data_IF_352931320955
#
_entry.id   IF_352931320955
#
_cell.length_a   1.000
_cell.length_b   1.000
_cell.length_c   1.000
_cell.angle_alpha   90.00
_cell.angle_beta   90.00
_cell.angle_gamma   90.00
#
_symmetry.space_group_name_H-M   'P 1'
#
loop_
_entity.id
_entity.type
_entity.pdbx_description
1 polymer ?
#
# COMPACT_ATOMS: atom_id res chain seq x y z
N UNK A 1 -41.87 -20.03 7.18
CA UNK A 1 -40.85 -20.43 6.63
C UNK A 1 -40.52 -19.87 5.49
N UNK A 2 -41.00 -19.30 4.73
CA UNK A 2 -40.54 -18.12 3.26
C UNK A 2 -40.10 -16.95 4.30
N UNK A 3 -40.14 -16.13 5.20
CA UNK A 3 -39.23 -15.26 5.81
C UNK A 3 -37.88 -15.39 5.97
N UNK A 4 -37.87 -16.76 6.54
CA UNK A 4 -36.30 -17.20 7.20
C UNK A 4 -35.35 -17.50 5.50
N UNK A 5 -35.83 -17.70 4.79
CA UNK A 5 -35.20 -18.24 3.86
C UNK A 5 -34.74 -17.10 2.89
N UNK A 6 -36.22 -15.97 2.97
CA UNK A 6 -35.40 -14.59 2.26
C UNK A 6 -34.21 -13.75 3.33
N UNK A 7 -34.42 -13.97 4.96
CA UNK A 7 -33.30 -13.53 5.39
C UNK A 7 -31.59 -14.71 5.45
N UNK A 8 -32.15 -15.84 5.35
CA UNK A 8 -30.66 -16.23 5.07
C UNK A 8 -29.87 -16.42 3.84
N UNK A 9 -30.81 -16.16 2.75
CA UNK A 9 -30.38 -15.72 1.68
C UNK A 9 -29.63 -14.22 1.72
N UNK A 10 -30.38 -13.44 2.03
CA UNK A 10 -29.46 -11.77 2.19
C UNK A 10 -28.36 -11.95 2.79
N UNK A 11 -28.58 -12.83 4.32
CA UNK A 11 -26.70 -13.15 4.81
C UNK A 11 -25.77 -13.41 3.85
N UNK A 12 -25.88 -14.70 3.10
CA UNK A 12 -24.82 -15.11 2.10
C UNK A 12 -24.72 -14.51 0.90
N UNK A 13 -25.36 -13.35 0.86
CA UNK A 13 -24.94 -12.00 -0.28
C UNK A 13 -23.64 -11.61 -0.11
N UNK A 14 -24.15 -10.93 1.47
CA UNK A 14 -23.09 -9.83 2.30
C UNK A 14 -21.61 -10.32 2.80
N UNK A 15 -21.52 -11.92 2.62
CA UNK A 15 -20.33 -12.31 3.39
C UNK A 15 -19.43 -12.21 1.73
N UNK A 16 -19.64 -11.97 0.60
CA UNK A 16 -19.07 -11.95 -0.83
C UNK A 16 -17.68 -10.87 -0.79
N UNK A 17 -18.42 -9.63 -0.33
CA UNK A 17 -17.36 -8.37 -0.40
C UNK A 17 -16.58 -8.31 0.60
N UNK A 18 -16.03 -8.91 1.24
CA UNK A 18 -14.65 -9.22 2.70
C UNK A 18 -13.66 -9.35 2.67
N UNK A 19 -13.40 -10.49 1.05
CA UNK A 19 -12.40 -11.37 0.98
C UNK A 19 -10.90 -11.06 0.91
N UNK A 20 -10.18 -11.06 1.58
CA UNK A 20 -8.67 -10.83 1.08
C UNK A 20 -8.33 -11.13 0.25
N UNK A 21 -7.33 -10.32 -0.59
CA UNK A 21 -6.77 -10.56 -2.08
C UNK A 21 -5.75 -11.44 -1.44
N UNK A 22 -5.34 -12.20 -2.57
CA UNK A 22 -4.18 -13.15 -3.07
C UNK A 22 -2.87 -12.83 -3.44
N UNK A 23 -1.55 -12.34 -2.93
CA UNK A 23 0.01 -11.68 -3.11
C UNK A 23 0.50 -12.67 -4.46
N UNK A 24 0.62 -12.21 -5.44
CA UNK A 24 1.72 -12.64 -6.58
C UNK A 24 2.88 -13.29 -5.87
N UNK A 25 2.90 -14.56 -5.93
CA UNK A 25 4.16 -14.92 -5.62
C UNK A 25 5.22 -15.08 -6.05
N UNK A 26 4.84 -15.38 -8.05
CA UNK A 26 6.29 -15.05 -8.38
C UNK A 26 5.95 -14.45 -9.49
N UNK A 27 7.06 -14.21 -11.10
CA UNK A 27 5.93 -13.59 -12.23
C UNK A 27 5.13 -14.58 -12.82
N UNK A 28 4.43 -14.43 -12.75
CA UNK A 28 3.35 -15.58 -13.69
C UNK A 28 1.44 -15.89 -12.78
N UNK A 29 1.04 -16.56 -13.08
CA UNK A 29 -0.78 -16.41 -12.16
C UNK A 29 -0.85 -16.70 -10.77
N UNK A 30 0.52 -17.64 -10.47
CA UNK A 30 0.72 -18.00 -8.93
C UNK A 30 0.45 -16.57 -7.90
N UNK A 31 -0.23 -17.15 -7.04
CA UNK A 31 -1.28 -16.03 -5.83
C UNK A 31 -1.02 -17.14 -4.59
N UNK A 32 -0.66 -16.17 -3.62
CA UNK A 32 -0.45 -16.50 -2.05
C UNK A 32 -1.69 -16.10 -1.16
N UNK A 33 -2.58 -16.45 -0.74
CA UNK A 33 -3.71 -16.02 0.39
C UNK A 33 -2.34 -15.78 1.73
N UNK A 34 -2.32 -14.26 1.94
CA UNK A 34 -1.66 -14.08 3.38
C UNK A 34 -2.39 -13.78 4.71
N UNK A 35 -3.46 -13.41 4.31
CA UNK A 35 -4.54 -13.28 5.47
C UNK A 35 -3.96 -14.33 6.88
N UNK A 36 -3.94 -14.42 8.19
CA UNK A 36 -3.39 -15.34 9.27
C UNK A 36 -2.32 -15.45 9.03
N UNK A 37 -0.89 -14.74 8.09
CA UNK A 37 0.24 -14.60 8.21
C UNK A 37 0.96 -13.87 9.24
N UNK A 38 2.07 -13.46 9.44
CA UNK A 38 2.99 -12.56 10.48
C UNK A 38 4.02 -11.87 9.49
N UNK A 39 3.94 -10.73 10.19
CA UNK A 39 4.76 -9.27 9.45
C UNK A 39 6.00 -9.56 10.60
N UNK A 40 7.06 -9.65 10.55
CA UNK A 40 8.44 -9.87 11.62
C UNK A 40 8.94 -8.45 11.34
N UNK A 41 8.93 -7.43 12.09
CA UNK A 41 9.86 -6.14 11.62
C UNK A 41 11.25 -6.51 12.74
N UNK A 42 12.23 -6.79 12.22
CA UNK A 42 13.17 -6.63 12.98
C UNK A 42 14.24 -5.97 13.66
N UNK A 43 14.23 -4.27 13.02
CA UNK A 43 14.71 -3.22 13.32
C UNK A 43 13.83 -2.21 13.40
N UNK A 44 14.09 -0.82 14.64
CA UNK A 44 13.57 -0.37 14.72
C UNK A 44 13.11 0.76 13.48
N UNK A 45 11.69 1.25 13.33
CA UNK A 45 11.47 2.00 12.23
C UNK A 45 10.56 3.39 12.63
N UNK A 46 11.49 4.33 12.62
CA UNK A 46 11.09 5.88 13.34
C UNK A 46 10.44 6.48 12.54
N UNK A 47 9.05 7.41 12.33
CA UNK A 47 8.39 7.64 12.04
C UNK A 47 8.33 9.18 12.50
N UNK A 48 8.65 10.17 11.86
CA UNK A 48 9.07 11.50 12.30
C UNK A 48 7.86 12.24 12.65
N UNK A 49 7.51 13.29 13.52
CA UNK A 49 6.67 14.08 14.11
C UNK A 49 5.77 14.37 12.68
N UNK A 50 4.54 14.65 12.94
CA UNK A 50 3.31 14.83 11.59
C UNK A 50 3.81 13.98 10.42
N UNK A 51 4.14 13.27 11.00
CA UNK A 51 4.08 11.98 9.38
C UNK A 51 3.17 10.65 9.86
N UNK A 52 2.27 10.15 9.12
CA UNK A 52 2.16 8.90 9.54
C UNK A 52 2.61 7.34 8.74
N UNK A 53 3.70 8.11 8.11
CA UNK A 53 4.51 6.73 7.60
C UNK A 53 5.58 6.82 7.54
N UNK A 54 6.27 5.86 7.28
CA UNK A 54 8.18 5.97 6.98
C UNK A 54 8.12 4.50 6.03
N UNK A 55 8.75 4.39 5.16
CA UNK A 55 9.25 4.15 3.42
C UNK A 55 10.61 3.19 4.23
N UNK A 56 10.13 1.83 3.62
CA UNK A 56 11.23 0.99 3.46
C UNK A 56 11.49 0.37 2.00
N UNK A 57 12.80 0.74 1.26
CA UNK A 57 13.25 0.14 -0.24
C UNK A 57 14.60 -0.57 0.10
N UNK A 58 15.15 -1.62 -0.13
CA UNK A 58 16.30 -3.02 -0.13
C UNK A 58 16.83 -2.82 0.94
N UNK A 59 15.60 -2.70 2.24
CA UNK A 59 16.20 -2.44 3.53
C UNK A 59 16.53 -1.25 3.65
N UNK A 60 16.55 -0.61 3.20
CA UNK A 60 16.89 0.89 3.39
C UNK A 60 15.67 1.82 4.27
N UNK A 61 15.67 2.20 5.08
CA UNK A 61 14.52 3.09 5.89
C UNK A 61 14.62 4.89 5.94
N UNK A 62 13.27 5.29 4.97
CA UNK A 62 13.35 6.56 4.80
C UNK A 62 12.45 7.35 4.90
N UNK A 63 12.41 8.51 6.14
CA UNK A 63 11.36 9.51 6.34
C UNK A 63 11.42 10.36 5.48
N UNK A 64 10.00 10.24 4.96
CA UNK A 64 10.03 11.27 4.15
C UNK A 64 9.86 13.01 4.78
N UNK A 65 11.37 13.72 4.13
CA UNK A 65 11.31 14.83 4.97
C UNK A 65 9.88 15.64 4.28
N UNK A 66 9.88 15.23 2.88
CA UNK A 66 8.35 15.71 2.09
C UNK A 66 8.73 17.18 1.75
N UNK A 67 9.87 17.35 1.27
CA UNK A 67 10.03 18.35 0.48
C UNK A 67 10.02 18.34 -0.54
N UNK A 68 10.10 19.36 -1.36
CA UNK A 68 9.31 19.66 -2.62
C UNK A 68 10.07 18.62 -4.18
N UNK A 69 11.08 18.61 -3.60
CA UNK A 69 12.59 18.15 -4.35
C UNK A 69 12.60 16.44 -4.02
N UNK A 70 12.60 16.27 -3.04
CA UNK A 70 13.09 15.05 -2.02
C UNK A 70 12.36 14.02 -1.70
N UNK A 71 11.97 12.58 -2.93
CA UNK A 71 11.16 11.21 -3.23
C UNK A 71 12.43 10.56 -1.35
N UNK A 72 11.41 10.30 -0.88
CA UNK A 72 12.29 9.70 0.35
C UNK A 72 12.92 7.64 -0.15
N UNK A 73 12.09 7.68 -1.70
CA UNK A 73 12.51 6.36 -2.24
C UNK A 73 12.32 6.91 -3.90
N UNK A 74 12.94 5.41 -4.62
CA UNK A 74 13.05 5.52 -5.85
C UNK A 74 11.62 5.24 -6.39
N UNK A 75 10.52 5.82 -7.06
CA UNK A 75 9.45 5.65 -7.64
C UNK A 75 9.71 4.47 -8.47
N UNK A 76 10.65 4.63 -9.18
CA UNK A 76 10.79 3.33 -10.17
C UNK A 76 10.98 2.22 -9.13
N UNK A 77 11.02 1.22 -8.40
CA UNK A 77 11.73 0.24 -7.97
C UNK A 77 10.78 -0.17 -6.47
N UNK A 78 9.85 -1.12 -6.70
CA UNK A 78 9.47 -1.61 -5.01
C UNK A 78 9.71 -1.15 -4.37
N UNK A 79 8.40 -0.90 -3.43
CA UNK A 79 8.97 -0.45 -1.91
C UNK A 79 7.82 -0.84 -1.00
N UNK A 80 8.19 -0.58 -0.16
CA UNK A 80 7.38 -0.48 1.19
C UNK A 80 7.11 0.66 2.16
N UNK A 81 5.98 0.82 2.57
CA UNK A 81 5.74 1.95 3.67
C UNK A 81 4.86 1.46 5.21
N UNK A 82 5.36 1.34 6.00
CA UNK A 82 5.04 1.29 7.18
C UNK A 82 4.38 2.57 7.83
N UNK A 83 2.53 2.26 8.21
CA UNK A 83 1.84 3.41 8.33
C UNK A 83 0.90 3.18 10.23
N UNK A 84 1.03 4.64 10.58
CA UNK A 84 0.42 4.26 12.14
C UNK A 84 -0.91 5.12 11.93
N UNK A 85 -1.40 5.10 12.95
CA UNK A 85 -2.98 5.63 12.88
C UNK A 85 -2.62 7.15 12.71
N UNK A 86 -1.77 7.65 13.84
CA UNK A 86 -2.47 9.40 14.22
C UNK A 86 -0.65 10.40 13.32
N UNK A 87 -1.29 11.12 12.74
CA UNK A 87 -0.24 11.99 12.10
C UNK A 87 0.51 13.07 13.47
N UNK A 88 -0.25 13.19 14.69
CA UNK A 88 -0.66 13.86 15.69
C UNK A 88 0.30 13.35 16.92
N UNK A 89 1.40 13.29 16.63
CA UNK A 89 2.64 12.49 17.69
C UNK A 89 4.03 13.36 17.65
N UNK A 90 4.88 13.48 18.43
CA UNK A 90 5.76 14.02 18.87
C UNK A 90 7.04 13.33 18.22
N UNK A 91 7.26 11.98 17.37
CA UNK A 91 7.78 11.55 16.88
C UNK A 91 7.20 10.20 17.05
N UNK A 92 7.47 8.88 16.70
CA UNK A 92 6.95 7.33 17.25
C UNK A 92 8.24 6.65 16.21
N UNK A 93 8.01 5.36 17.02
CA UNK A 93 9.29 4.23 16.60
C UNK A 93 8.37 3.11 16.63
N UNK A 94 8.38 2.52 15.41
CA UNK A 94 7.84 0.83 15.50
C UNK A 94 8.91 0.14 15.99
N UNK A 95 8.52 -0.46 17.30
CA UNK A 95 9.79 -0.99 17.61
C UNK A 95 10.03 -2.69 17.37
N UNK A 96 10.45 -3.63 17.18
CA UNK A 96 10.59 -4.78 16.32
C UNK A 96 9.98 -5.93 17.34
N UNK A 97 8.84 -6.68 16.42
CA UNK A 97 7.53 -7.50 16.66
C UNK A 97 7.17 -8.00 15.84
N UNK A 98 6.23 -8.95 16.16
CA UNK A 98 5.14 -9.59 14.85
C UNK A 98 3.69 -9.17 15.16
N UNK A 99 3.48 -8.75 13.73
CA UNK A 99 1.85 -8.29 13.71
C UNK A 99 1.29 -9.01 12.85
N UNK A 100 0.17 -9.50 13.20
CA UNK A 100 -0.69 -10.39 12.60
C UNK A 100 -1.02 -9.65 11.33
N UNK A 101 -1.10 -10.07 10.12
CA UNK A 101 -2.18 -9.68 9.02
C UNK A 101 -3.43 -10.42 8.90
N UNK A 102 -4.45 -9.31 9.19
CA UNK A 102 -5.64 -9.69 9.58
C UNK A 102 -6.33 -9.60 8.28
N UNK A 103 -5.35 -8.56 7.02
CA UNK A 103 -6.57 -8.66 6.00
C UNK A 103 -5.59 -8.05 4.85
N UNK A 104 -5.54 -8.48 3.69
CA UNK A 104 -4.99 -7.71 2.27
C UNK A 104 -5.82 -7.10 1.52
N UNK A 105 -5.75 -6.13 1.19
CA UNK A 105 -6.58 -5.62 0.03
C UNK A 105 -5.46 -5.16 -1.12
N UNK A 106 -5.82 -5.14 -2.43
CA UNK A 106 -5.14 -4.38 -3.52
C UNK A 106 -5.61 -2.72 -3.50
N UNK A 107 -4.42 -2.18 -3.58
CA UNK A 107 -4.38 -0.78 -3.41
C UNK A 107 -4.00 -0.23 -4.72
N UNK A 108 -4.69 0.71 -5.40
CA UNK A 108 -3.72 1.68 -6.73
C UNK A 108 -3.62 3.19 -6.18
N UNK A 109 -2.70 3.85 -6.49
CA UNK A 109 -2.27 5.24 -5.36
C UNK A 109 -1.55 5.54 -6.55
N UNK A 110 -2.42 6.71 -7.11
CA UNK A 110 -2.12 8.11 -8.34
C UNK A 110 -0.70 8.54 -7.57
N UNK A 111 0.06 8.86 -8.67
CA UNK A 111 1.25 9.85 -8.25
C UNK A 111 1.05 11.05 -8.86
N UNK A 112 0.54 11.92 -8.12
CA UNK A 112 0.02 13.33 -8.46
C UNK A 112 1.37 14.17 -9.06
N UNK A 113 1.55 14.20 -10.52
CA UNK A 113 2.32 15.61 -11.15
C UNK A 113 1.19 16.51 -11.03
N UNK A 114 1.49 17.66 -9.91
CA UNK A 114 1.51 18.93 -10.43
C UNK A 114 1.84 19.39 -11.09
N UNK A 115 1.68 19.11 -13.01
CA UNK A 115 1.85 20.45 -13.78
C UNK A 115 1.20 21.92 -13.96
N UNK A 116 2.14 22.81 -13.47
CA UNK A 116 1.39 23.80 -13.61
C UNK A 116 0.45 24.06 -14.74
N UNK A 117 -0.65 24.84 -14.62
CA UNK A 117 -1.83 24.72 -15.36
C UNK A 117 -1.44 25.85 -16.50
N UNK A 118 -0.89 25.79 -17.44
CA UNK A 118 -1.08 26.75 -18.73
C UNK A 118 -1.98 27.20 -19.14
N UNK A 119 -2.46 28.10 -18.76
CA UNK A 119 -3.77 28.81 -18.89
C UNK A 119 -4.20 29.50 -20.57
N UNK A 120 -3.15 29.55 -20.75
CA UNK A 120 -2.82 30.42 -22.38
C UNK A 120 -3.20 28.79 -23.60
N UNK A 121 -2.97 27.50 -22.74
CA UNK A 121 -3.20 26.49 -23.55
C UNK A 121 -5.01 26.42 -23.62
N UNK A 122 -5.71 27.13 -23.15
CA UNK A 122 -6.62 26.88 -22.84
C UNK A 122 -8.01 27.65 -24.58
N UNK A 123 -6.86 28.47 -25.18
CA UNK A 123 -7.80 29.57 -26.10
C UNK A 123 -7.59 28.32 -27.54
N UNK A 124 -8.71 27.75 -27.67
CA UNK A 124 -9.20 26.84 -28.75
C UNK A 124 -10.41 25.94 -28.59
N UNK A 125 -11.79 26.67 -28.31
CA UNK A 125 -12.53 25.44 -27.84
C UNK A 125 -13.21 24.55 -28.71
N UNK A 126 -13.76 23.58 -28.32
CA UNK A 126 -14.30 22.86 -29.34
C UNK A 126 -14.32 21.18 -29.09
N UNK A 127 -13.94 20.74 -28.01
CA UNK A 127 -14.33 19.26 -27.19
C UNK A 127 -13.96 19.31 -26.19
N UNK A 128 -14.95 18.85 -25.68
CA UNK A 128 -15.18 17.67 -23.99
C UNK A 128 -14.06 16.03 -24.04
N UNK A 129 -12.97 16.89 -24.74
CA UNK A 129 -11.98 15.69 -23.87
C UNK A 129 -11.90 15.62 -23.46
N UNK A 130 -12.30 15.53 -22.55
CA UNK A 130 -11.78 15.08 -20.53
C UNK A 130 -10.91 13.97 -20.76
N UNK A 131 -9.61 14.76 -21.09
CA UNK A 131 -8.34 13.94 -21.59
C UNK A 131 -8.28 12.88 -20.44
N UNK A 132 -8.20 12.26 -20.63
CA UNK A 132 -7.04 10.58 -19.98
C UNK A 132 -6.00 10.96 -19.84
N UNK A 133 -5.79 12.40 -19.12
CA UNK A 133 -4.46 12.71 -19.15
C UNK A 133 -3.96 11.57 -17.98
N UNK A 134 -3.25 10.66 -18.80
CA UNK A 134 -2.50 9.33 -18.15
C UNK A 134 -2.00 9.76 -16.64
N UNK A 135 -2.19 9.39 -15.86
CA UNK A 135 -2.07 8.99 -14.67
C UNK A 135 -1.14 8.09 -14.42
N UNK A 136 -0.07 8.49 -14.09
CA UNK A 136 1.02 7.12 -13.62
C UNK A 136 0.04 6.75 -12.58
N UNK A 137 0.39 5.28 -12.03
CA UNK A 137 -0.21 4.97 -10.45
C UNK A 137 0.99 3.78 -9.78
N UNK A 138 0.91 4.07 -9.10
CA UNK A 138 1.34 2.51 -7.86
C UNK A 138 0.40 1.68 -7.70
N UNK A 139 0.42 -0.33 -8.29
CA UNK A 139 -0.26 -0.70 -8.03
C UNK A 139 0.04 -1.82 -6.84
N UNK A 140 -0.50 -2.50 -5.85
CA UNK A 140 -0.11 -3.05 -4.36
C UNK A 140 -1.32 -3.44 -3.62
N UNK A 141 -0.51 -3.84 -2.11
CA UNK A 141 -1.13 -4.16 -1.54
C UNK A 141 -0.56 -3.54 -0.12
N UNK A 142 -2.25 -3.51 0.42
CA UNK A 142 -2.39 -2.62 1.87
C UNK A 142 -2.50 -4.49 2.55
N UNK A 143 -1.43 -4.48 3.70
CA UNK A 143 -1.42 -5.19 4.64
C UNK A 143 -2.09 -5.08 5.93
N UNK A 144 -3.16 -5.25 6.26
CA UNK A 144 -3.62 -4.57 7.47
C UNK A 144 -2.99 -5.37 8.68
N UNK A 145 -2.53 -4.57 9.61
CA UNK A 145 -1.55 -5.27 10.76
C UNK A 145 -2.07 -5.09 11.69
N UNK A 146 -1.99 -6.52 13.22
CA UNK A 146 -2.72 -6.21 14.55
C UNK A 146 -1.68 -6.55 15.25
N UNK A 147 -1.30 -5.71 16.23
CA UNK A 147 -0.57 -6.27 17.18
C UNK A 147 -1.17 -5.78 19.10
N UNK A 148 -1.15 -6.56 20.25
CA UNK A 148 -1.44 -6.01 21.44
C UNK A 148 -0.65 -5.09 21.53
N UNK A 149 0.87 -4.88 21.55
CA UNK A 149 2.04 -4.64 22.18
C UNK A 149 2.06 -3.23 21.71
N UNK A 150 1.50 -2.94 19.84
CA UNK A 150 1.50 -1.75 18.96
C UNK A 150 0.53 -1.68 18.65
N UNK A 151 -0.66 -1.40 18.68
CA UNK A 151 -1.72 -0.97 18.29
C UNK A 151 -1.93 0.40 17.56
N UNK A 152 -0.92 0.87 17.26
CA UNK A 152 -0.79 2.08 17.08
C UNK A 152 -0.60 2.36 15.21
N UNK A 153 -0.15 1.00 15.36
CA UNK A 153 0.60 0.28 13.44
C UNK A 153 -0.64 -0.22 12.83
N UNK A 154 -1.05 0.33 12.14
CA UNK A 154 -1.74 -0.29 11.18
C UNK A 154 -1.95 -1.15 9.89
N UNK A 155 -0.94 -0.92 9.33
CA UNK A 155 -1.18 -1.26 8.06
C UNK A 155 0.86 -1.13 7.55
N UNK A 156 1.29 -2.41 6.76
CA UNK A 156 2.37 -2.35 5.61
C UNK A 156 1.55 -1.86 4.61
N UNK A 157 1.90 -1.32 3.66
CA UNK A 157 1.54 -0.89 1.80
C UNK A 157 2.90 -1.11 1.30
N UNK A 158 3.29 -1.94 0.11
CA UNK A 158 3.81 -2.75 -0.92
C UNK A 158 3.56 -2.23 -2.10
N UNK A 159 4.40 -1.47 -3.03
CA UNK A 159 3.79 -0.87 -4.25
C UNK A 159 5.11 -1.15 -5.18
N UNK A 160 4.63 -1.92 -6.68
CA UNK A 160 4.93 -2.00 -7.62
C UNK A 160 5.76 -0.88 -8.38
N UNK A 161 6.28 -0.70 -9.36
CA UNK A 161 7.32 0.48 -10.09
C UNK A 161 5.88 1.26 -10.70
N UNK A 162 6.59 2.84 -10.41
CA UNK A 162 5.81 3.28 -11.34
C UNK A 162 5.47 3.40 -12.70
N UNK A 163 3.99 3.42 -13.00
CA UNK A 163 3.63 2.90 -14.30
C UNK A 163 2.51 3.32 -14.99
N UNK A 164 2.09 3.32 -16.46
CA UNK A 164 0.48 3.49 -16.49
C UNK A 164 0.09 2.48 -16.92
N UNK A 165 -1.42 2.16 -17.03
CA UNK A 165 -1.82 1.28 -18.03
C UNK A 165 -1.72 1.14 -19.35
N UNK A 166 -1.38 -0.48 -19.30
CA UNK A 166 -1.16 -1.59 -19.15
C UNK A 166 -0.51 -2.34 -18.28
N UNK A 167 0.43 -1.36 -18.12
CA UNK A 167 1.80 -1.82 -17.58
C UNK A 167 2.26 -1.86 -15.61
N UNK A 168 0.87 -1.43 -15.39
CA UNK A 168 0.80 -1.37 -13.85
C UNK A 168 0.52 -2.72 -13.80
N UNK A 169 1.81 -3.21 -12.45
CA UNK A 169 1.41 -4.34 -11.61
C UNK A 169 1.64 -4.45 -10.56
N UNK A 170 1.13 -4.99 -9.22
CA UNK A 170 1.45 -4.55 -8.13
C UNK A 170 2.79 -6.18 -7.99
N UNK A 171 3.90 -5.52 -6.93
CA UNK A 171 4.77 -6.21 -6.56
C UNK A 171 4.66 -7.60 -6.52
N UNK A 172 5.50 -8.66 -6.50
CA UNK A 172 5.94 -10.45 -6.59
C UNK A 172 5.99 -10.23 -4.80
N UNK A 173 5.70 -11.71 -4.00
CA UNK A 173 6.56 -11.63 -2.79
C UNK A 173 8.28 -11.48 -3.11
N UNK A 174 8.89 -12.00 -3.96
CA UNK A 174 9.72 -11.98 -4.15
C UNK A 174 10.71 -10.37 -3.79
N UNK A 175 9.90 -9.65 -4.81
CA UNK A 175 9.94 -7.97 -4.57
C UNK A 175 9.58 -6.98 -2.96
N UNK A 176 8.63 -7.63 -2.53
CA UNK A 176 8.30 -7.52 -1.30
C UNK A 176 9.26 -7.80 -0.35
N UNK A 177 9.89 -9.02 -0.36
CA UNK A 177 10.93 -9.29 0.38
C UNK A 177 12.09 -8.35 0.13
N UNK A 178 12.73 -8.41 -1.04
CA UNK A 178 13.94 -7.61 -1.33
C UNK A 178 13.57 -5.78 -1.08
N UNK A 179 12.35 -5.05 -1.47
CA UNK A 179 12.12 -3.94 -0.66
C UNK A 179 12.22 -3.81 0.88
N UNK A 180 11.81 -5.10 1.97
CA UNK A 180 12.23 -4.76 3.12
C UNK A 180 13.37 -5.60 3.68
N UNK A 181 14.06 -5.99 2.62
CA UNK A 181 15.24 -6.44 3.27
C UNK A 181 15.56 -7.03 4.27
N UNK A 182 16.60 -6.77 5.22
CA UNK A 182 16.82 -7.13 6.30
C UNK A 182 15.67 -6.66 7.74
N UNK A 183 14.87 -5.55 7.44
CA UNK A 183 14.23 -4.31 8.39
C UNK A 183 13.19 -5.53 8.40
N UNK A 184 12.49 -6.26 7.81
CA UNK A 184 11.16 -6.82 8.24
C UNK A 184 10.97 -7.98 7.12
N UNK A 185 9.90 -9.13 7.54
CA UNK A 185 10.22 -10.40 6.70
C UNK A 185 8.87 -10.85 6.77
N UNK A 186 7.80 -11.45 5.83
CA UNK A 186 6.72 -12.28 6.23
C UNK A 186 6.88 -13.40 6.37
N UNK A 187 6.34 -14.04 7.46
CA UNK A 187 6.39 -15.68 7.33
C UNK A 187 4.73 -16.12 7.22
N UNK A 188 4.69 -17.25 6.68
CA UNK A 188 3.27 -17.39 6.10
C UNK A 188 3.86 -19.08 5.29
#
# INVERSE_FOLDING_TARGET
MRLFAILAISMLVLAACSKSVAVRDAVGRQSRQLQGADLVVNSPLPVMAGKARIFVQDGSVSGGDGGFFSRSYDQYRPHCAFEIRSVSHNGFTIQPDTFKITRVQGSMQQVVQRRPVQLAALHLAGGFDGGMGGGAYHEGYHFWLESDRQPEVMRMSCYGVYAQFPDLQPPTLQEVAQALGSVAALRY
#
